data_IF_074163519659
#
_entry.id   IF_074163519659
#
_cell.length_a   1.000
_cell.length_b   1.000
_cell.length_c   1.000
_cell.angle_alpha   90.00
_cell.angle_beta   90.00
_cell.angle_gamma   90.00
#
_symmetry.space_group_name_H-M   'P 1'
#
loop_
_entity.id
_entity.type
_entity.pdbx_description
1 polymer ?
#
# COMPACT_ATOMS: atom_id res chain seq x y z
N UNK A 1 6.95 -21.35 -13.96
CA UNK A 1 6.42 -21.50 -12.28
C UNK A 1 6.15 -20.31 -11.94
N UNK A 2 5.08 -19.90 -11.33
CA UNK A 2 4.79 -18.57 -10.84
C UNK A 2 5.02 -18.50 -9.31
N UNK A 3 5.30 -17.45 -8.55
CA UNK A 3 5.87 -17.13 -7.51
C UNK A 3 4.85 -15.90 -6.67
N UNK A 4 4.01 -17.07 -6.12
CA UNK A 4 3.06 -15.90 -5.16
C UNK A 4 3.03 -16.15 -4.05
N UNK A 5 2.56 -15.24 -3.06
CA UNK A 5 2.15 -15.47 -1.61
C UNK A 5 0.73 -16.34 -1.40
N UNK A 6 0.79 -16.98 -0.79
CA UNK A 6 -0.48 -17.02 0.54
C UNK A 6 -0.40 -16.55 1.87
N UNK A 7 -1.07 -16.07 2.52
CA UNK A 7 -1.46 -15.74 3.70
C UNK A 7 -2.86 -16.25 4.41
N UNK A 8 -2.43 -17.39 5.66
CA UNK A 8 -3.59 -17.83 6.08
C UNK A 8 -3.31 -17.21 7.99
N UNK A 9 -4.49 -16.61 8.62
CA UNK A 9 -4.47 -15.98 9.44
C UNK A 9 -6.16 -16.61 9.97
N UNK A 10 -5.79 -16.86 11.78
CA UNK A 10 -7.40 -16.42 12.25
C UNK A 10 -7.58 -14.95 13.24
N UNK A 11 -6.96 -14.35 12.31
CA UNK A 11 -6.96 -12.68 13.28
C UNK A 11 -8.81 -12.50 12.83
N UNK A 12 -9.59 -12.31 14.36
CA UNK A 12 -10.44 -11.77 13.45
C UNK A 12 -10.66 -10.27 13.03
N UNK A 13 -10.15 -9.14 13.35
CA UNK A 13 -9.95 -7.82 12.06
C UNK A 13 -9.39 -8.33 10.91
N UNK A 14 -8.93 -8.91 10.27
CA UNK A 14 -8.64 -9.77 9.12
C UNK A 14 -9.83 -10.31 8.68
N UNK A 15 -10.31 -11.19 9.21
CA UNK A 15 -11.49 -12.00 8.81
C UNK A 15 -12.38 -11.11 8.44
N UNK A 16 -12.73 -9.79 9.49
CA UNK A 16 -14.02 -8.76 9.26
C UNK A 16 -13.29 -7.78 8.40
N UNK A 17 -11.86 -7.86 7.83
CA UNK A 17 -12.37 -6.88 6.54
C UNK A 17 -12.18 -7.96 5.01
N UNK A 18 -11.75 -9.03 5.29
CA UNK A 18 -12.03 -10.09 4.38
C UNK A 18 -13.68 -9.87 4.08
N UNK A 19 -14.53 -10.47 5.18
CA UNK A 19 -15.76 -10.73 4.75
C UNK A 19 -16.70 -9.21 3.83
N UNK A 20 -16.07 -8.22 4.50
CA UNK A 20 -16.97 -7.30 3.64
C UNK A 20 -16.53 -6.66 2.50
N UNK A 21 -15.36 -7.10 1.98
CA UNK A 21 -14.73 -6.95 0.75
C UNK A 21 -15.49 -8.49 0.20
N UNK A 22 -15.94 -9.19 0.52
CA UNK A 22 -16.72 -10.38 -0.07
C UNK A 22 -18.11 -9.86 0.07
N UNK A 23 -18.63 -9.03 0.52
CA UNK A 23 -20.24 -8.78 0.36
C UNK A 23 -20.50 -7.21 -0.93
N UNK A 24 -18.85 -6.59 -1.04
CA UNK A 24 -18.99 -5.54 -2.00
C UNK A 24 -18.72 -6.09 -3.45
N UNK A 25 -18.45 -7.69 -3.27
CA UNK A 25 -18.16 -8.06 -4.91
C UNK A 25 -19.76 -8.94 -5.09
N UNK A 26 -20.93 -9.03 -4.02
CA UNK A 26 -22.28 -9.38 -4.20
C UNK A 26 -23.12 -8.25 -4.07
N UNK A 27 -22.71 -7.30 -3.52
CA UNK A 27 -23.73 -6.15 -3.12
C UNK A 27 -23.04 -4.91 -4.28
N UNK A 28 -23.96 -3.69 -4.37
CA UNK A 28 -23.50 -2.68 -4.49
C UNK A 28 -23.22 -1.68 -3.57
N UNK A 29 -22.59 -2.08 -2.64
CA UNK A 29 -22.56 -1.39 -0.72
C UNK A 29 -20.62 -1.24 -0.81
N UNK A 30 -20.31 -0.35 -0.92
CA UNK A 30 -19.02 -0.45 -0.34
C UNK A 30 -18.65 -0.54 0.97
N UNK A 31 -17.26 -1.89 0.37
CA UNK A 31 -16.84 -2.64 2.15
C UNK A 31 -16.01 -0.56 2.41
N UNK A 32 -16.46 -0.16 3.19
CA UNK A 32 -16.15 1.13 3.99
C UNK A 32 -14.79 0.25 5.35
N UNK A 33 -14.87 1.21 6.13
CA UNK A 33 -13.62 0.76 7.18
C UNK A 33 -12.78 -0.23 7.68
N UNK A 34 -11.94 -0.68 6.69
CA UNK A 34 -11.08 -1.39 6.62
C UNK A 34 -10.47 -1.38 7.47
N UNK A 35 -10.02 -2.27 8.31
CA UNK A 35 -9.31 -2.10 9.50
C UNK A 35 -7.42 -2.38 9.45
N UNK A 36 -7.37 -3.10 8.30
CA UNK A 36 -6.27 -3.88 8.60
C UNK A 36 -5.52 -4.13 6.87
N UNK A 37 -6.67 -4.30 6.10
CA UNK A 37 -6.57 -4.21 4.69
C UNK A 37 -6.48 -2.61 3.77
N UNK A 38 -6.01 -2.37 2.71
CA UNK A 38 -6.35 -1.80 1.78
C UNK A 38 -7.00 -2.49 0.47
N UNK A 39 -7.81 -1.61 0.16
CA UNK A 39 -8.35 -2.26 -1.21
C UNK A 39 -8.41 -1.35 -2.50
N UNK A 40 -8.43 -1.74 -3.43
CA UNK A 40 -8.78 -0.93 -4.46
C UNK A 40 -10.01 -1.04 -5.13
N UNK A 41 -10.63 -0.06 -5.81
CA UNK A 41 -9.97 1.65 -5.66
C UNK A 41 -9.76 1.98 -5.24
N UNK A 42 -10.52 2.11 -3.44
CA UNK A 42 -11.04 2.99 -2.26
C UNK A 42 -9.89 3.56 -1.72
N UNK A 43 -9.46 2.70 -1.11
CA UNK A 43 -8.22 2.86 -0.19
C UNK A 43 -6.92 2.54 -0.12
N UNK A 44 -6.44 1.96 -1.03
CA UNK A 44 -5.06 1.27 -1.59
C UNK A 44 -4.23 2.39 -2.11
N UNK A 45 -4.41 3.22 -3.02
CA UNK A 45 -4.05 4.52 -3.60
C UNK A 45 -3.20 5.31 -2.63
N UNK A 46 -4.73 5.79 -1.94
CA UNK A 46 -4.08 6.89 -0.78
C UNK A 46 -3.60 6.59 0.38
N UNK A 47 -3.99 4.78 0.79
CA UNK A 47 -2.53 4.45 1.45
C UNK A 47 -0.85 4.32 1.31
N UNK A 48 -0.49 4.04 -0.12
CA UNK A 48 0.44 3.63 -0.53
C UNK A 48 1.22 5.24 -0.89
N UNK A 49 0.47 6.38 -1.29
CA UNK A 49 1.19 7.65 -1.12
C UNK A 49 1.34 8.56 0.44
N UNK A 50 0.72 8.07 1.32
CA UNK A 50 0.82 8.71 2.79
C UNK A 50 1.83 7.59 2.96
N UNK A 51 1.73 6.57 3.13
CA UNK A 51 3.28 5.65 3.09
C UNK A 51 4.65 6.02 2.69
N UNK A 52 4.38 6.43 1.47
CA UNK A 52 5.87 6.93 0.90
C UNK A 52 6.15 8.48 1.12
N UNK A 53 5.22 9.52 1.52
CA UNK A 53 5.05 10.97 1.83
C UNK A 53 5.62 10.63 3.66
N UNK A 54 5.23 9.50 5.00
CA UNK A 54 5.76 9.25 5.61
C UNK A 54 7.39 8.90 5.72
N UNK A 55 7.76 8.35 4.89
CA UNK A 55 8.86 7.91 4.83
C UNK A 55 9.93 8.74 4.03
N UNK A 56 9.63 9.95 3.26
CA UNK A 56 10.07 11.38 2.88
C UNK A 56 9.99 12.47 4.27
N UNK A 57 8.65 12.50 4.86
CA UNK A 57 8.96 13.23 6.14
C UNK A 57 10.33 12.86 7.10
N UNK A 58 10.36 11.39 7.51
CA UNK A 58 11.50 10.60 8.51
C UNK A 58 13.15 11.17 7.47
N UNK A 59 12.67 10.90 6.35
CA UNK A 59 14.33 11.51 5.58
C UNK A 59 14.48 12.96 5.74
N UNK A 60 13.90 13.83 5.99
CA UNK A 60 13.50 15.37 6.16
C UNK A 60 13.91 15.66 7.22
N UNK A 61 13.73 14.88 8.22
CA UNK A 61 13.84 14.78 9.60
C UNK A 61 15.65 14.17 10.03
N UNK A 62 15.92 13.95 8.89
CA UNK A 62 17.46 13.26 8.73
C UNK A 62 17.59 11.84 9.93
N UNK A 63 16.52 11.16 9.40
CA UNK A 63 16.16 9.38 10.18
C UNK A 63 16.54 8.74 8.78
N UNK A 64 17.02 7.54 9.59
CA UNK A 64 17.25 6.32 8.03
C UNK A 64 15.68 6.44 7.83
N UNK A 65 15.30 6.36 6.47
CA UNK A 65 14.29 6.10 5.61
C UNK A 65 14.86 5.38 4.31
N UNK A 66 13.71 4.14 4.33
CA UNK A 66 13.37 2.80 3.03
C UNK A 66 12.76 2.90 2.41
N UNK A 67 12.39 2.59 1.06
CA UNK A 67 10.90 1.90 0.68
C UNK A 67 11.56 0.80 -0.48
N UNK A 68 10.83 -0.53 0.11
CA UNK A 68 10.75 -1.31 -0.73
C UNK A 68 9.87 -1.99 -1.47
N UNK A 69 9.78 -1.81 -2.98
CA UNK A 69 8.57 -2.20 -3.60
C UNK A 69 8.61 -3.42 -4.59
N UNK A 70 8.13 -4.65 -4.00
CA UNK A 70 8.25 -5.92 -5.23
C UNK A 70 6.93 -5.50 -5.88
N UNK A 71 7.07 -5.45 -7.20
CA UNK A 71 5.83 -5.24 -8.12
C UNK A 71 6.04 -5.21 -9.52
N UNK A 72 5.12 -5.98 -10.40
CA UNK A 72 5.61 -6.76 -11.73
C UNK A 72 5.64 -5.27 -12.51
N UNK A 73 5.26 -4.38 -11.89
CA UNK A 73 5.20 -2.97 -12.98
C UNK A 73 4.57 -1.89 -12.36
N UNK A 74 5.19 -0.91 -12.33
CA UNK A 74 4.74 0.65 -12.00
C UNK A 74 4.48 1.69 -12.90
N UNK A 75 3.54 1.98 -12.99
CA UNK A 75 2.79 2.61 -14.37
C UNK A 75 2.51 3.58 -13.69
N UNK A 76 1.67 3.89 -12.58
CA UNK A 76 1.01 5.15 -12.29
C UNK A 76 1.81 6.50 -12.02
N UNK A 77 1.65 7.40 -12.57
CA UNK A 77 2.16 8.67 -12.63
C UNK A 77 2.40 9.34 -11.21
N UNK A 78 1.27 9.15 -10.41
CA UNK A 78 1.47 10.42 -8.96
C UNK A 78 2.20 8.66 -8.08
N UNK A 79 2.59 7.91 -8.23
CA UNK A 79 3.08 7.29 -7.21
C UNK A 79 4.38 7.15 -7.67
N UNK A 80 4.64 7.10 -9.21
CA UNK A 80 6.16 7.31 -9.60
C UNK A 80 6.66 8.53 -9.23
N UNK A 81 5.76 10.12 -9.34
CA UNK A 81 6.49 11.33 -8.94
C UNK A 81 6.95 11.53 -7.33
N UNK A 82 5.56 10.97 -6.75
CA UNK A 82 5.89 10.23 -4.89
C UNK A 82 6.92 10.08 -4.70
N UNK A 83 7.54 8.91 -5.81
CA UNK A 83 8.88 8.18 -5.20
C UNK A 83 10.00 9.15 -5.82
N UNK A 84 9.99 9.73 -6.46
CA UNK A 84 10.86 10.61 -7.16
C UNK A 84 11.42 11.73 -5.97
N UNK A 85 10.17 12.21 -5.27
CA UNK A 85 10.32 12.97 -4.15
C UNK A 85 10.84 12.63 -3.11
N UNK A 86 10.23 11.32 -3.06
CA UNK A 86 10.94 10.82 -1.94
C UNK A 86 12.50 10.41 -1.86
N UNK A 87 12.92 10.04 -2.89
CA UNK A 87 14.30 10.13 -2.94
C UNK A 87 14.82 11.38 -3.33
N UNK A 88 14.26 12.46 -3.52
CA UNK A 88 15.09 13.66 -3.51
C UNK A 88 15.46 13.99 -2.10
N UNK A 89 14.57 13.85 -1.30
CA UNK A 89 14.49 14.09 0.09
C UNK A 89 15.55 12.86 1.49
N UNK A 90 15.98 12.14 -0.02
CA UNK A 90 17.11 10.85 0.78
C UNK A 90 17.16 9.57 1.27
N UNK A 91 15.33 9.62 0.49
CA UNK A 91 14.67 8.35 1.12
C UNK A 91 15.40 7.05 0.51
N UNK A 92 15.84 5.91 0.61
CA UNK A 92 16.24 5.19 0.10
C UNK A 92 15.64 3.91 -0.51
N UNK A 93 15.75 3.89 -1.81
CA UNK A 93 14.17 2.93 -2.87
C UNK A 93 15.06 1.79 -3.58
N UNK A 94 14.50 0.53 -3.25
CA UNK A 94 14.59 -0.49 -4.15
C UNK A 94 13.17 -0.92 -4.88
N UNK A 95 13.29 -0.82 -6.27
CA UNK A 95 12.44 -1.25 -6.57
C UNK A 95 12.70 -2.95 -7.30
N UNK A 96 11.88 -3.53 -7.55
CA UNK A 96 12.23 -5.10 -7.57
C UNK A 96 11.07 -5.61 -8.10
#
# INVERSE_FOLDING_TARGET
VYTDYGYLSSSQRLGEDVHKLFLQLTSLTEASDLKRMYASPFSLFDAIIAKIRRETEHALAGEEARIIAKINSLNETQIIDALYEASQAGVKIDLI
#
